data_IF_380191700700
#
_entry.id   IF_380191700700
#
_cell.length_a   1.000
_cell.length_b   1.000
_cell.length_c   1.000
_cell.angle_alpha   90.00
_cell.angle_beta   90.00
_cell.angle_gamma   90.00
#
_symmetry.space_group_name_H-M   'P 1'
#
loop_
_entity.id
_entity.type
_entity.pdbx_description
1 polymer ?
#
# COMPACT_ATOMS: atom_id res chain seq x y z
N UNK A 1 -7.49 11.11 23.32
CA UNK A 1 -8.13 10.37 22.30
C UNK A 1 -7.84 10.64 20.73
N UNK A 2 -7.91 12.01 20.25
CA UNK A 2 -7.59 12.43 18.46
C UNK A 2 -6.24 11.39 17.59
N UNK A 3 -5.15 10.90 18.46
CA UNK A 3 -4.26 9.86 18.18
C UNK A 3 -4.50 8.88 17.77
N UNK A 4 -4.97 8.08 19.12
CA UNK A 4 -5.75 6.47 18.81
C UNK A 4 -6.96 6.94 17.60
N UNK A 5 -7.80 7.67 17.60
CA UNK A 5 -9.00 7.55 16.25
C UNK A 5 -7.83 7.66 14.97
N UNK A 6 -7.09 8.49 14.94
CA UNK A 6 -6.10 8.98 13.48
C UNK A 6 -5.09 7.92 13.38
N UNK A 7 -5.13 6.56 13.74
CA UNK A 7 -4.01 5.59 13.58
C UNK A 7 -4.27 5.06 12.59
N UNK A 8 -5.74 4.66 12.57
CA UNK A 8 -5.95 3.72 11.29
C UNK A 8 -7.49 4.67 10.75
N UNK A 9 -7.62 5.51 9.93
CA UNK A 9 -8.79 6.16 9.73
C UNK A 9 -9.48 6.10 8.73
N UNK A 10 -9.00 5.47 8.02
CA UNK A 10 -9.14 4.06 6.48
C UNK A 10 -9.88 3.15 7.20
N UNK A 11 -9.64 2.32 8.13
CA UNK A 11 -10.00 1.74 8.50
C UNK A 11 -11.31 1.62 9.65
N UNK A 12 -12.22 2.48 9.47
CA UNK A 12 -13.73 2.66 9.63
C UNK A 12 -14.10 2.62 8.81
N UNK A 13 -13.87 2.51 7.40
CA UNK A 13 -14.38 2.22 5.91
C UNK A 13 -14.56 0.63 5.89
N UNK A 14 -14.06 0.28 7.11
CA UNK A 14 -14.35 -1.25 6.59
C UNK A 14 -15.74 -1.46 6.81
N UNK A 15 -16.13 -2.40 5.70
CA UNK A 15 -17.74 -3.12 4.93
C UNK A 15 -17.85 -2.52 4.15
N UNK A 16 -17.23 -1.95 3.46
CA UNK A 16 -17.33 -0.82 1.87
C UNK A 16 -18.44 0.08 1.92
N UNK A 17 -18.75 0.74 3.51
CA UNK A 17 -18.96 2.26 2.71
C UNK A 17 -18.32 3.48 2.62
N UNK A 18 -18.30 3.81 1.96
CA UNK A 18 -16.73 5.07 1.66
C UNK A 18 -17.74 6.29 1.60
N UNK A 19 -19.03 6.20 2.16
CA UNK A 19 -19.10 7.56 2.10
C UNK A 19 -18.94 8.64 2.93
N UNK A 20 -17.89 8.58 3.88
CA UNK A 20 -17.45 8.96 4.84
C UNK A 20 -15.69 9.26 4.35
N UNK A 21 -15.31 8.64 2.94
CA UNK A 21 -14.15 8.68 3.05
C UNK A 21 -13.45 10.18 2.16
N UNK A 22 -14.52 11.13 1.71
CA UNK A 22 -14.33 12.45 0.94
C UNK A 22 -14.35 13.31 2.04
N UNK A 23 -14.65 13.26 3.35
CA UNK A 23 -13.69 13.95 4.62
C UNK A 23 -12.87 13.60 4.99
N UNK A 24 -12.40 12.26 5.24
CA UNK A 24 -11.35 11.85 5.52
C UNK A 24 -10.23 12.13 4.90
N UNK A 25 -10.00 11.85 3.63
CA UNK A 25 -9.19 12.56 2.04
C UNK A 25 -9.48 14.08 2.88
N UNK A 26 -9.98 15.06 2.67
CA UNK A 26 -10.43 16.07 2.62
C UNK A 26 -9.46 17.13 4.09
N UNK A 27 -9.56 15.99 5.04
CA UNK A 27 -9.14 16.41 6.07
C UNK A 27 -6.86 15.93 5.56
N UNK A 28 -6.70 15.43 5.04
CA UNK A 28 -5.38 15.23 4.25
C UNK A 28 -4.69 15.88 3.75
N UNK A 29 -5.86 16.74 2.82
CA UNK A 29 -5.44 17.75 1.58
C UNK A 29 -5.34 18.95 2.59
N UNK A 30 -5.76 19.25 3.64
CA UNK A 30 -6.05 20.16 4.66
C UNK A 30 -4.43 20.36 4.87
N UNK A 31 -3.24 19.06 5.36
CA UNK A 31 -2.41 18.66 5.67
C UNK A 31 -0.90 18.50 5.01
N UNK A 32 -1.45 18.94 3.70
CA UNK A 32 -0.63 19.27 2.34
C UNK A 32 0.24 20.35 2.85
N UNK A 33 2.00 20.26 2.53
CA UNK A 33 2.47 21.53 2.03
C UNK A 33 1.72 22.50 1.09
N UNK A 34 2.51 23.56 1.52
CA UNK A 34 2.33 24.81 0.70
C UNK A 34 2.40 24.70 -1.16
N UNK A 35 3.48 24.03 -1.11
CA UNK A 35 3.99 23.41 -2.32
C UNK A 35 3.29 22.51 -2.93
N UNK A 36 3.25 21.74 -2.07
CA UNK A 36 2.03 20.12 -3.00
C UNK A 36 0.72 20.60 -3.40
N UNK A 37 0.14 21.19 -2.46
CA UNK A 37 -1.55 22.35 -2.89
C UNK A 37 -0.96 23.24 -3.59
N UNK A 38 0.00 23.75 -4.01
CA UNK A 38 0.07 24.82 -5.23
C UNK A 38 0.69 23.61 -6.66
N UNK A 39 1.07 22.99 -6.74
CA UNK A 39 1.14 22.30 -7.32
C UNK A 39 -0.02 21.29 -7.55
N UNK A 40 -1.08 20.50 -6.66
CA UNK A 40 -2.01 20.38 -7.30
C UNK A 40 -2.79 21.09 -7.37
N UNK A 41 -2.95 22.31 -7.55
CA UNK A 41 -4.02 23.37 -7.81
C UNK A 41 -3.19 23.65 -9.52
N UNK A 42 -2.16 24.16 -9.40
CA UNK A 42 -1.53 24.06 -11.34
C UNK A 42 -2.06 22.94 -12.37
N UNK A 43 -2.26 21.74 -11.61
CA UNK A 43 -2.28 20.68 -12.30
C UNK A 43 -4.16 20.39 -12.37
N UNK A 44 -4.71 21.63 -11.42
CA UNK A 44 -6.11 22.10 -11.99
C UNK A 44 -7.33 21.03 -11.02
N UNK A 45 -6.59 21.07 -10.04
CA UNK A 45 -7.08 19.96 -8.77
C UNK A 45 -7.64 21.45 -8.17
N UNK A 46 -9.57 21.21 -7.41
CA UNK A 46 -9.82 22.61 -6.88
C UNK A 46 -9.69 22.18 -5.83
N UNK A 47 -8.51 22.74 -5.17
CA UNK A 47 -8.52 22.46 -3.70
C UNK A 47 -8.22 23.49 -2.80
N UNK A 48 -8.35 23.95 -1.49
CA UNK A 48 -8.43 25.44 -1.08
C UNK A 48 -6.90 25.36 -0.82
N UNK A 49 -6.08 26.56 -1.01
CA UNK A 49 -5.03 27.19 -0.98
C UNK A 49 -4.51 27.55 0.39
N UNK A 50 -5.51 28.27 1.28
CA UNK A 50 -5.57 28.79 2.80
C UNK A 50 -5.69 28.09 3.62
N UNK A 51 -6.61 27.34 3.61
CA UNK A 51 -6.88 26.02 4.43
C UNK A 51 -5.69 25.25 5.28
N UNK A 52 -5.92 25.39 6.36
CA UNK A 52 -5.10 24.18 7.31
C UNK A 52 -5.59 23.19 7.95
N UNK A 53 -5.06 22.45 8.29
CA UNK A 53 -5.77 21.25 9.28
C UNK A 53 -5.36 21.68 10.93
N UNK A 54 -6.21 21.35 11.39
CA UNK A 54 -6.47 21.43 13.09
C UNK A 54 -5.02 20.95 13.45
N UNK A 55 -4.36 19.82 13.18
CA UNK A 55 -3.73 18.70 13.84
C UNK A 55 -2.38 18.37 12.85
N UNK A 56 -1.34 18.25 13.03
CA UNK A 56 -0.97 17.18 11.95
C UNK A 56 -1.29 15.28 12.03
N UNK A 57 -2.39 15.23 11.11
CA UNK A 57 -3.10 14.24 11.47
C UNK A 57 -2.09 13.07 10.28
N UNK A 58 -0.97 12.88 9.50
CA UNK A 58 -0.43 12.39 9.27
C UNK A 58 0.75 11.99 9.73
N UNK A 59 0.61 12.17 11.40
CA UNK A 59 1.91 12.33 12.40
C UNK A 59 1.54 10.50 13.09
N UNK A 60 0.16 10.41 13.20
CA UNK A 60 -0.94 10.04 13.88
C UNK A 60 -1.05 8.74 13.36
N UNK A 61 -0.90 8.18 11.77
CA UNK A 61 -0.82 7.33 11.23
C UNK A 61 -0.02 6.15 11.99
N UNK A 62 -0.48 5.07 12.24
CA UNK A 62 0.16 3.67 12.44
C UNK A 62 0.04 2.73 11.72
N UNK A 63 -1.50 2.41 10.86
CA UNK A 63 -1.89 1.69 9.89
C UNK A 63 -2.17 2.11 8.86
N UNK A 64 -1.57 1.62 7.49
CA UNK A 64 -1.86 1.89 6.07
C UNK A 64 -2.15 0.91 5.46
N UNK A 65 -3.50 0.59 5.01
CA UNK A 65 -4.19 -0.07 3.91
C UNK A 65 -4.28 -0.02 2.57
N UNK A 66 -3.49 0.25 1.73
CA UNK A 66 -3.48 0.77 0.44
C UNK A 66 -4.58 0.17 -0.57
N UNK A 67 -5.63 -0.27 0.09
CA UNK A 67 -6.76 -0.75 -0.52
C UNK A 67 -7.65 0.71 -0.50
N UNK A 68 -7.75 0.43 0.99
CA UNK A 68 -8.62 1.28 1.40
C UNK A 68 -8.23 2.85 0.97
N UNK A 69 -7.34 3.44 1.63
CA UNK A 69 -6.54 4.73 1.22
C UNK A 69 -6.81 5.02 -0.06
N UNK A 70 -6.38 4.47 -1.72
CA UNK A 70 -6.58 4.02 -2.56
C UNK A 70 -8.19 4.49 -3.18
N UNK A 71 -8.96 3.52 -2.67
CA UNK A 71 -10.35 3.66 -2.71
C UNK A 71 -10.86 4.62 -2.16
N UNK A 72 -10.63 5.17 -1.27
CA UNK A 72 -11.16 6.34 -0.28
C UNK A 72 -10.67 7.61 -1.38
N UNK A 73 -9.29 7.92 -2.05
CA UNK A 73 -8.85 8.99 -2.91
C UNK A 73 -9.66 9.05 -3.99
N UNK A 74 -10.00 7.28 -5.01
CA UNK A 74 -10.99 7.61 -6.02
C UNK A 74 -12.23 7.90 -5.39
N UNK A 75 -12.52 7.26 -4.30
CA UNK A 75 -14.23 8.48 -4.07
C UNK A 75 -14.31 9.96 -3.78
N UNK A 76 -13.13 10.37 -3.27
CA UNK A 76 -13.02 11.46 -2.92
C UNK A 76 -13.05 12.38 -4.70
N UNK A 77 -12.21 11.65 -5.41
CA UNK A 77 -11.38 12.14 -6.82
C UNK A 77 -13.17 12.14 -8.03
N UNK A 78 -13.86 11.30 -7.54
CA UNK A 78 -15.20 10.94 -8.54
C UNK A 78 -15.99 12.07 -7.54
N UNK A 79 -16.24 12.28 -6.52
CA UNK A 79 -17.31 12.93 -6.13
C UNK A 79 -16.61 14.65 -6.13
N UNK A 80 -15.74 14.94 -6.36
CA UNK A 80 -15.13 16.17 -6.65
C UNK A 80 -15.47 16.60 -8.10
N UNK A 81 -15.11 15.69 -9.07
CA UNK A 81 -14.75 15.89 -10.50
C UNK A 81 -15.63 14.97 -11.47
N UNK A 82 -16.65 14.01 -10.98
CA UNK A 82 -17.24 13.25 -11.87
C UNK A 82 -17.96 14.08 -13.27
N UNK A 83 -18.18 15.25 -13.28
CA UNK A 83 -18.95 16.49 -14.02
C UNK A 83 -18.20 16.52 -15.05
N UNK A 84 -16.42 16.06 -15.24
CA UNK A 84 -16.09 16.53 -16.13
C UNK A 84 -15.26 14.99 -17.11
N UNK A 85 -15.93 14.79 -17.74
CA UNK A 85 -15.92 13.44 -18.70
C UNK A 85 -14.33 12.99 -19.39
N UNK A 86 -13.27 13.76 -18.49
CA UNK A 86 -12.02 13.16 -18.69
C UNK A 86 -11.22 12.98 -17.37
N UNK A 87 -11.70 12.05 -17.29
CA UNK A 87 -11.09 11.43 -15.92
C UNK A 87 -9.64 10.78 -16.42
N UNK A 88 -8.79 11.65 -15.81
CA UNK A 88 -7.09 11.14 -16.30
C UNK A 88 -6.84 10.39 -15.27
N UNK A 89 -6.52 8.96 -15.80
CA UNK A 89 -5.35 8.48 -14.58
C UNK A 89 -4.22 8.87 -13.73
N UNK A 90 -3.43 9.69 -15.06
CA UNK A 90 -2.43 10.45 -14.08
C UNK A 90 -2.67 11.20 -13.17
N UNK A 91 -4.01 11.98 -12.99
CA UNK A 91 -4.03 12.81 -12.26
C UNK A 91 -4.59 12.22 -11.02
N UNK A 92 -5.01 11.22 -10.74
CA UNK A 92 -5.41 10.54 -9.87
C UNK A 92 -3.92 9.86 -9.17
N UNK A 93 -3.07 9.36 -10.08
CA UNK A 93 -2.27 8.73 -9.47
C UNK A 93 -1.15 10.20 -8.97
N UNK A 94 -0.80 11.10 -9.39
CA UNK A 94 -0.26 11.90 -9.19
C UNK A 94 -0.91 13.01 -7.36
N UNK A 95 -2.10 12.64 -7.84
CA UNK A 95 -2.89 13.05 -5.79
C UNK A 95 -2.51 11.67 -5.24
N UNK A 96 -2.59 10.73 -5.77
CA UNK A 96 -2.57 9.63 -5.19
C UNK A 96 -0.83 9.55 -4.35
N UNK A 97 -0.06 9.71 -4.91
CA UNK A 97 1.73 9.83 -4.90
C UNK A 97 1.98 11.13 -3.76
N UNK A 98 1.04 12.32 -3.73
CA UNK A 98 1.28 13.24 -3.07
C UNK A 98 0.69 12.83 -1.61
N UNK A 99 -0.35 12.19 -1.56
CA UNK A 99 -0.74 11.56 -0.41
C UNK A 99 -0.27 11.04 0.73
N UNK A 100 0.90 9.95 -0.25
CA UNK A 100 1.76 8.73 0.32
C UNK A 100 2.99 9.37 0.42
N UNK A 101 3.90 10.00 -0.06
CA UNK A 101 4.58 10.93 0.45
C UNK A 101 4.36 12.15 1.24
N UNK A 102 3.19 12.44 1.88
CA UNK A 102 2.94 13.34 3.38
C UNK A 102 2.58 12.05 4.44
N UNK A 103 2.14 11.32 3.88
CA UNK A 103 2.05 9.61 5.48
C UNK A 103 3.51 9.26 5.34
N UNK A 104 4.12 8.80 4.70
CA UNK A 104 5.58 8.46 4.67
C UNK A 104 6.56 9.67 4.91
N UNK A 105 6.46 10.66 5.09
CA UNK A 105 7.43 12.06 5.58
C UNK A 105 7.08 12.13 6.83
N UNK A 106 5.53 11.78 7.33
CA UNK A 106 5.46 12.22 8.76
C UNK A 106 4.77 11.59 9.57
N UNK A 107 4.61 10.33 9.14
CA UNK A 107 4.60 8.97 10.20
C UNK A 107 5.41 8.41 10.86
N UNK A 108 5.36 8.61 12.17
CA UNK A 108 6.30 8.59 13.42
C UNK A 108 7.12 7.12 13.09
N UNK A 109 6.03 5.64 13.29
CA UNK A 109 6.15 4.42 13.17
C UNK A 109 5.41 4.17 12.78
N UNK A 110 5.77 3.23 11.53
CA UNK A 110 4.41 2.65 10.78
C UNK A 110 4.60 0.83 11.41
N UNK A 111 3.30 0.86 12.01
CA UNK A 111 2.93 -0.05 12.72
C UNK A 111 2.31 -1.23 11.88
N UNK A 112 1.30 -1.01 10.82
CA UNK A 112 0.53 -2.13 9.98
C UNK A 112 1.03 -1.23 8.79
N UNK A 113 1.42 -2.46 7.73
CA UNK A 113 1.38 -1.78 6.21
C UNK A 113 0.28 -3.48 5.24
N UNK A 114 -0.48 -2.73 4.79
CA UNK A 114 -1.07 -4.11 3.58
C UNK A 114 -1.19 -3.23 2.16
N UNK A 115 -0.52 -4.20 1.18
CA UNK A 115 -0.10 -3.82 0.11
C UNK A 115 -1.01 -4.97 -0.73
N UNK A 116 -1.66 -4.42 -2.18
CA UNK A 116 -1.60 -5.10 -3.05
C UNK A 116 -3.82 -5.16 -3.39
N UNK A 117 -4.16 -6.03 -3.94
CA UNK A 117 -5.41 -5.77 -4.34
C UNK A 117 -5.90 -6.98 -3.25
N UNK A 118 -6.97 -6.83 -2.59
CA UNK A 118 -7.86 -7.18 -2.12
C UNK A 118 -9.15 -8.17 -2.74
N UNK A 119 -9.87 -6.86 -3.42
CA UNK A 119 -11.32 -7.32 -4.42
C UNK A 119 -11.79 -6.76 -5.14
N UNK A 120 -10.97 -5.39 -5.54
CA UNK A 120 -11.91 -4.72 -6.79
C UNK A 120 -10.47 -3.62 -7.08
N UNK A 121 -10.65 -2.96 -8.46
CA UNK A 121 -10.63 -2.22 -9.57
C UNK A 121 -8.96 -2.01 -9.74
N UNK A 122 -8.95 -0.87 -10.47
CA UNK A 122 -7.20 -0.35 -10.76
C UNK A 122 -6.94 0.30 -9.62
N UNK A 123 -5.83 -0.05 -9.78
CA UNK A 123 -5.16 0.26 -8.55
C UNK A 123 -3.58 1.09 -8.63
N UNK A 124 -3.80 2.14 -8.52
CA UNK A 124 -2.68 3.54 -8.01
C UNK A 124 -1.84 3.21 -7.15
N UNK A 125 -0.77 2.89 -7.32
CA UNK A 125 0.77 2.39 -6.40
C UNK A 125 1.03 3.29 -6.21
N UNK A 126 1.45 3.67 -4.92
CA UNK A 126 2.56 5.25 -4.95
C UNK A 126 3.90 4.44 -4.80
N UNK A 127 4.57 5.53 -5.86
CA UNK A 127 6.00 5.15 -6.04
C UNK A 127 6.95 4.83 -5.18
N UNK A 128 7.02 3.74 -4.39
CA UNK A 128 7.89 3.79 -3.50
C UNK A 128 8.94 3.88 -3.66
N UNK A 129 9.86 3.97 -5.05
CA UNK A 129 11.15 4.28 -5.15
C UNK A 129 11.42 5.73 -4.93
N UNK A 130 10.95 6.82 -5.11
CA UNK A 130 10.57 8.20 -4.75
C UNK A 130 10.67 8.67 -2.95
N UNK A 131 10.24 8.21 -2.37
CA UNK A 131 10.14 8.41 -1.27
C UNK A 131 11.24 8.69 0.10
N UNK A 132 11.88 9.28 0.13
CA UNK A 132 12.98 9.55 0.82
C UNK A 132 13.13 9.17 2.24
N UNK A 133 11.74 9.81 2.97
CA UNK A 133 11.45 8.97 4.21
C UNK A 133 10.70 7.32 4.47
N UNK A 134 10.76 6.76 3.56
CA UNK A 134 10.49 5.89 3.40
C UNK A 134 11.22 4.60 4.50
N UNK A 135 12.16 4.59 4.27
CA UNK A 135 13.12 4.06 5.47
C UNK A 135 12.58 4.12 7.11
N UNK A 136 12.66 5.21 7.34
CA UNK A 136 12.28 5.86 8.61
C UNK A 136 10.56 5.15 8.93
N UNK A 137 9.87 5.17 8.37
CA UNK A 137 8.66 4.53 8.24
C UNK A 137 8.53 2.67 8.51
N UNK A 138 9.15 2.53 7.98
CA UNK A 138 8.79 0.80 7.69
C UNK A 138 9.93 0.14 8.29
N UNK A 139 10.59 0.92 8.63
CA UNK A 139 11.91 0.43 9.41
C UNK A 139 11.31 -0.75 10.82
N UNK A 140 10.37 0.08 11.08
CA UNK A 140 9.57 -0.53 12.37
C UNK A 140 8.26 -1.38 12.49
N UNK A 141 8.12 -1.68 11.72
CA UNK A 141 6.99 -2.40 10.81
C UNK A 141 6.65 -4.31 11.48
N UNK A 142 5.55 -3.99 12.19
CA UNK A 142 5.29 -5.06 13.23
C UNK A 142 4.24 -6.06 11.93
N UNK A 143 3.38 -5.62 11.25
CA UNK A 143 2.47 -6.19 10.45
C UNK A 143 2.88 -5.79 8.96
N UNK A 144 2.52 -7.04 8.33
CA UNK A 144 3.21 -6.43 6.97
C UNK A 144 1.95 -8.03 5.94
N UNK A 145 0.12 -6.70 5.20
CA UNK A 145 -0.22 -8.04 4.07
C UNK A 145 -0.10 -7.66 2.79
N UNK A 146 0.18 -9.08 2.38
CA UNK A 146 0.52 -8.62 0.95
C UNK A 146 -0.61 -9.52 0.47
N UNK A 147 -1.14 -8.65 -1.00
CA UNK A 147 -2.20 -9.47 -1.12
C UNK A 147 -2.36 -9.43 -3.16
N UNK A 148 -2.28 -10.68 -3.10
CA UNK A 148 -2.79 -10.57 -5.03
C UNK A 148 -3.94 -11.31 -4.87
N UNK A 149 -4.68 -10.13 -6.03
CA UNK A 149 -5.70 -10.99 -6.74
C UNK A 149 -5.54 -10.75 -8.22
N UNK A 150 -5.72 -11.65 -8.65
CA UNK A 150 -5.59 -11.73 -10.06
C UNK A 150 -6.98 -11.07 -10.94
N UNK A 151 -6.35 -10.65 -11.75
CA UNK A 151 -7.34 -9.58 -12.65
C UNK A 151 -7.47 -10.62 -13.96
N UNK A 152 -8.53 -10.66 -14.93
CA UNK A 152 -8.37 -11.20 -15.84
C UNK A 152 -7.51 -10.36 -17.27
N UNK A 153 -6.91 -9.05 -16.86
CA UNK A 153 -6.37 -8.07 -17.54
C UNK A 153 -4.49 -8.77 -16.98
N UNK A 154 -3.48 -8.80 -17.87
CA UNK A 154 -2.78 -9.78 -17.51
C UNK A 154 -1.69 -8.51 -16.88
N UNK A 155 -1.64 -7.18 -18.58
CA UNK A 155 -0.66 -6.01 -17.87
C UNK A 155 -1.09 -5.35 -17.03
N UNK A 156 -2.21 -5.32 -16.02
CA UNK A 156 -2.64 -4.73 -15.01
C UNK A 156 -1.74 -5.86 -13.75
N UNK A 157 -2.01 -6.85 -14.11
CA UNK A 157 -1.47 -7.84 -12.84
C UNK A 157 0.23 -7.59 -13.03
N UNK A 158 0.50 -7.79 -13.92
CA UNK A 158 2.25 -7.44 -14.30
C UNK A 158 2.48 -6.01 -13.22
N UNK A 159 1.79 -5.20 -13.70
CA UNK A 159 2.19 -3.82 -13.06
C UNK A 159 2.16 -3.90 -11.81
N UNK A 160 1.47 -4.70 -10.93
CA UNK A 160 0.78 -5.32 -9.92
C UNK A 160 1.92 -5.73 -8.88
N UNK A 161 2.65 -6.57 -9.68
CA UNK A 161 3.52 -6.93 -9.19
C UNK A 161 4.55 -6.27 -9.30
N UNK A 162 5.02 -5.60 -10.35
CA UNK A 162 5.95 -4.61 -10.45
C UNK A 162 6.45 -3.66 -9.15
N UNK A 163 5.52 -3.16 -8.76
CA UNK A 163 5.46 -2.16 -7.80
C UNK A 163 5.75 -2.95 -6.15
N UNK A 164 4.57 -3.96 -5.42
CA UNK A 164 4.90 -4.98 -5.22
C UNK A 164 6.23 -5.56 -4.65
N UNK A 165 6.79 -5.94 -5.57
CA UNK A 165 8.27 -6.37 -5.83
C UNK A 165 9.50 -5.20 -5.75
N UNK A 166 9.03 -3.63 -6.16
CA UNK A 166 9.85 -2.58 -5.66
C UNK A 166 9.50 -2.41 -4.26
N UNK A 167 8.40 -2.65 -3.70
CA UNK A 167 8.35 -2.82 -2.22
C UNK A 167 9.34 -3.65 -1.36
N UNK A 168 8.85 -5.17 -1.61
CA UNK A 168 9.76 -5.96 -1.39
C UNK A 168 11.79 -5.72 -0.89
N UNK A 169 11.91 -4.99 -2.51
CA UNK A 169 13.07 -4.89 -2.50
C UNK A 169 13.62 -3.39 -1.38
N UNK A 170 13.25 -2.95 -1.66
CA UNK A 170 12.70 -1.72 -0.10
C UNK A 170 13.08 -2.28 1.23
N UNK A 171 12.03 -3.64 2.20
CA UNK A 171 11.96 -3.81 3.10
C UNK A 171 13.26 -4.91 3.15
N UNK A 172 13.44 -5.51 2.14
CA UNK A 172 14.89 -6.19 2.33
C UNK A 172 16.63 -5.47 2.59
N UNK A 173 16.07 -4.55 1.49
CA UNK A 173 17.05 -3.25 1.40
C UNK A 173 17.49 -2.26 2.84
N UNK A 174 16.41 -2.15 3.09
CA UNK A 174 16.48 -1.52 4.65
C UNK A 174 16.48 -2.13 5.90
N UNK A 175 16.76 -3.68 5.47
CA UNK A 175 16.49 -4.61 6.37
C UNK A 175 15.48 -4.89 7.54
N UNK A 176 14.31 -4.42 7.12
CA UNK A 176 13.34 -4.63 8.16
C UNK A 176 12.88 -6.19 8.68
N UNK A 177 14.03 -6.03 10.03
CA UNK A 177 13.63 -7.47 10.43
C UNK A 177 12.81 -7.42 11.69
N UNK A 178 11.94 -6.26 11.82
CA UNK A 178 11.11 -5.98 13.20
C UNK A 178 9.23 -6.61 12.92
N UNK A 179 9.08 -7.76 11.61
CA UNK A 179 7.72 -8.01 11.10
C UNK A 179 7.45 -9.13 12.18
N UNK A 180 5.99 -9.44 13.20
CA UNK A 180 6.15 -10.37 13.93
C UNK A 180 4.76 -10.81 12.99
N UNK A 181 4.29 -10.27 12.24
CA UNK A 181 2.62 -10.49 11.44
C UNK A 181 2.70 -10.58 9.51
N UNK A 182 2.81 -11.68 9.31
CA UNK A 182 2.74 -11.30 7.92
C UNK A 182 1.75 -12.59 7.34
N UNK A 183 0.77 -11.24 6.23
CA UNK A 183 -0.50 -11.77 5.61
C UNK A 183 -0.27 -12.42 4.63
N UNK A 184 0.22 -12.71 3.93
CA UNK A 184 0.32 -13.25 2.21
C UNK A 184 -0.81 -13.76 1.34
N UNK A 185 -0.90 -13.98 0.29
CA UNK A 185 -1.80 -13.71 -0.42
C UNK A 185 -1.34 -14.31 -1.94
N UNK A 186 -0.48 -15.18 -2.67
CA UNK A 186 -0.18 -15.18 -3.85
C UNK A 186 -1.24 -14.95 -4.86
N UNK A 187 -0.32 -14.57 -6.27
CA UNK A 187 -1.15 -14.37 -7.55
C UNK A 187 -0.86 -15.82 -8.64
N UNK A 188 -2.18 -16.57 -7.87
CA UNK A 188 -1.74 -17.72 -9.21
C UNK A 188 -2.84 -16.97 -10.10
N UNK A 189 -1.51 -16.49 -11.23
CA UNK A 189 -2.12 -17.21 -13.21
C UNK A 189 -1.10 -18.25 -13.06
N UNK A 190 -1.37 -19.74 -13.17
CA UNK A 190 -0.32 -20.33 -13.57
C UNK A 190 0.06 -20.30 -14.80
N UNK A 191 -0.68 -19.88 -15.49
CA UNK A 191 -0.06 -18.89 -17.16
C UNK A 191 0.86 -18.34 -16.93
N UNK A 192 0.81 -17.11 -16.36
CA UNK A 192 2.11 -16.30 -16.34
C UNK A 192 3.30 -16.96 -15.76
N UNK A 193 3.13 -17.53 -14.88
CA UNK A 193 4.01 -17.86 -13.63
C UNK A 193 4.64 -19.02 -14.33
N UNK A 194 4.32 -20.01 -15.54
CA UNK A 194 5.13 -21.16 -16.55
C UNK A 194 6.15 -19.92 -17.54
N UNK A 195 7.13 -19.56 -16.89
CA UNK A 195 8.22 -19.38 -17.55
C UNK A 195 9.54 -18.99 -16.61
N UNK A 196 10.61 -19.50 -16.58
CA UNK A 196 11.81 -19.04 -16.15
C UNK A 196 12.28 -17.34 -16.06
N UNK A 197 10.97 -16.63 -15.90
CA UNK A 197 11.62 -15.08 -15.26
C UNK A 197 11.65 -15.14 -13.83
N UNK A 198 13.34 -14.36 -14.28
CA UNK A 198 13.79 -14.04 -12.79
C UNK A 198 13.13 -12.45 -12.42
N UNK A 199 11.96 -12.40 -13.05
CA UNK A 199 11.02 -10.55 -12.55
C UNK A 199 9.90 -11.22 -11.81
N UNK A 200 9.50 -12.66 -11.34
CA UNK A 200 8.52 -12.99 -11.01
C UNK A 200 9.09 -12.59 -9.38
N UNK A 201 9.67 -11.52 -9.07
CA UNK A 201 9.83 -11.09 -7.89
C UNK A 201 9.97 -11.36 -6.72
N UNK A 202 8.34 -10.57 -6.51
CA UNK A 202 7.41 -10.98 -5.12
C UNK A 202 7.60 -12.70 -4.83
N UNK A 203 7.80 -13.25 -5.27
CA UNK A 203 8.02 -15.04 -4.93
C UNK A 203 8.77 -15.34 -4.79
N UNK A 204 10.44 -14.85 -4.90
CA UNK A 204 11.70 -15.40 -4.10
C UNK A 204 11.71 -14.59 -3.11
N UNK A 205 11.09 -12.91 -3.14
CA UNK A 205 11.53 -12.29 -1.88
C UNK A 205 10.51 -12.49 -0.45
N UNK A 206 9.50 -13.02 -0.67
CA UNK A 206 8.64 -13.70 0.06
C UNK A 206 9.49 -14.30 1.46
N UNK A 207 10.28 -15.19 0.83
CA UNK A 207 11.01 -16.25 2.12
C UNK A 207 12.11 -15.65 2.35
N UNK A 208 12.53 -14.72 2.13
CA UNK A 208 13.80 -14.03 2.05
C UNK A 208 13.45 -12.87 3.48
N UNK A 209 12.26 -12.63 3.09
CA UNK A 209 12.14 -11.41 4.06
C UNK A 209 11.33 -12.20 5.11
N UNK A 210 10.91 -13.16 5.06
CA UNK A 210 10.76 -14.58 6.08
C UNK A 210 11.81 -15.02 7.65
N UNK A 211 12.99 -14.84 6.26
CA UNK A 211 14.44 -15.48 6.79
C UNK A 211 15.12 -14.02 7.68
N UNK A 212 14.78 -13.37 7.11
CA UNK A 212 15.11 -11.58 7.35
C UNK A 212 14.57 -11.23 9.15
N UNK A 213 13.72 -12.13 9.40
CA UNK A 213 12.80 -11.34 10.52
C UNK A 213 13.42 -12.09 11.65
N UNK A 214 13.57 -11.63 12.62
CA UNK A 214 14.18 -11.94 14.64
C UNK A 214 13.07 -12.12 15.21
N UNK A 215 11.57 -12.48 15.02
CA UNK A 215 10.70 -12.81 15.85
C UNK A 215 9.11 -12.94 14.93
N UNK A 216 9.54 -13.45 14.01
CA UNK A 216 7.94 -14.11 13.49
C UNK A 216 7.14 -14.79 13.69
N UNK A 217 5.86 -13.98 14.57
CA UNK A 217 4.75 -15.01 15.14
C UNK A 217 4.39 -15.74 14.44
N UNK A 218 3.99 -15.18 13.32
CA UNK A 218 2.88 -15.58 12.66
C UNK A 218 2.95 -15.14 11.18
N UNK A 219 3.07 -16.53 9.90
CA UNK A 219 2.79 -16.40 8.65
C UNK A 219 1.83 -16.91 8.55
N UNK A 220 0.65 -16.10 7.90
CA UNK A 220 -0.75 -16.31 7.24
C UNK A 220 -0.76 -16.75 5.50
N UNK A 221 -1.26 -17.56 5.26
CA UNK A 221 -1.55 -17.76 3.65
C UNK A 221 -3.09 -17.60 3.91
N UNK A 222 -3.50 -16.55 2.94
CA UNK A 222 -4.56 -16.87 2.72
C UNK A 222 -5.35 -16.66 1.60
N UNK A 223 -4.45 -17.33 0.06
CA UNK A 223 -5.19 -17.72 -0.67
C UNK A 223 -5.37 -19.42 -0.70
N UNK A 224 -6.11 -19.66 -1.70
CA UNK A 224 -6.35 -21.61 -1.69
C UNK A 224 -4.92 -22.33 -1.83
N UNK A 225 -4.44 -23.01 -1.29
CA UNK A 225 -3.56 -23.93 -1.22
C UNK A 225 -3.12 -24.32 -2.41
N UNK A 226 -4.09 -24.56 -3.02
CA UNK A 226 -3.95 -25.00 -4.57
C UNK A 226 -3.67 -23.88 -5.72
N UNK A 227 -2.98 -22.55 -5.47
CA UNK A 227 -2.70 -21.50 -6.28
C UNK A 227 -1.23 -21.66 -5.98
N UNK A 228 -0.49 -21.83 -4.84
CA UNK A 228 1.05 -22.13 -4.43
C UNK A 228 1.26 -23.25 -5.44
N UNK A 229 2.32 -23.48 -6.12
CA UNK A 229 3.09 -23.85 -6.91
C UNK A 229 4.08 -24.58 -6.09
N UNK A 230 4.32 -26.26 -6.31
CA UNK A 230 5.69 -26.92 -4.68
C UNK A 230 6.94 -25.77 -4.99
N UNK A 231 7.44 -24.97 -5.92
CA UNK A 231 8.09 -24.19 -5.78
C UNK A 231 8.58 -23.12 -4.75
N UNK A 232 7.32 -22.26 -4.71
CA UNK A 232 6.83 -21.82 -3.78
C UNK A 232 6.14 -21.87 -2.67
N UNK A 233 5.34 -23.04 -2.43
CA UNK A 233 4.98 -23.49 -1.10
C UNK A 233 6.53 -24.31 -0.23
N UNK A 234 7.34 -25.20 -1.15
CA UNK A 234 8.40 -25.39 -0.77
C UNK A 234 9.32 -24.01 -0.22
N UNK A 235 9.83 -23.12 -1.10
CA UNK A 235 10.59 -22.32 -0.04
C UNK A 235 10.33 -21.39 0.91
N UNK A 236 8.95 -21.16 0.64
CA UNK A 236 8.13 -20.42 1.74
C UNK A 236 8.05 -21.18 3.06
N UNK A 237 7.96 -22.93 3.33
CA UNK A 237 8.06 -23.83 4.40
C UNK A 237 9.48 -23.75 4.87
N UNK A 238 10.61 -23.98 3.80
CA UNK A 238 12.28 -24.31 4.37
C UNK A 238 12.67 -22.44 5.30
N UNK A 239 11.65 -21.48 4.91
CA UNK A 239 12.14 -20.06 5.31
C UNK A 239 11.69 -19.68 6.55
N UNK A 240 10.06 -20.67 6.73
CA UNK A 240 9.86 -20.92 7.72
C UNK A 240 10.76 -21.71 9.00
N UNK A 241 11.24 -22.75 8.37
CA UNK A 241 12.25 -23.67 9.36
C UNK A 241 12.94 -22.88 10.23
N UNK A 242 13.71 -21.85 9.18
CA UNK A 242 14.43 -20.98 10.11
C UNK A 242 14.35 -19.83 11.18
N UNK A 243 12.94 -20.05 11.60
CA UNK A 243 12.09 -19.39 12.49
C UNK A 243 11.61 -19.94 13.93
N UNK A 244 12.03 -21.15 14.13
CA UNK A 244 11.87 -21.84 15.03
C UNK A 244 12.90 -22.27 15.57
#
# INVERSE_FOLDING_TARGET
AIPFLWRNPFGIISNGDFSKAPKIVQTYILCLSENDKLHLIYEGFNISKTESAFFDYPSYIREINCNLVNKSISTWFKKTYFEHKSINEEKENLFVGKIYDMFFSRCNRLFSFEIGLRKYGSFNYPNFSSFLRLRQAITDLQHLGIYFHPLDNEKINEQINEHISKFFIKLLTFRCHNIHFIDYKSCANKDILVYHDENNIAYFKISELIKLQHGLRLFRYLGEISILNFEESSSIFDALKTQI
#
